data_IF_452229258100
#
_entry.id   IF_452229258100
#
_cell.length_a   1.000
_cell.length_b   1.000
_cell.length_c   1.000
_cell.angle_alpha   90.00
_cell.angle_beta   90.00
_cell.angle_gamma   90.00
#
_symmetry.space_group_name_H-M   'P 1'
#
loop_
_entity.id
_entity.type
_entity.pdbx_description
1 polymer ?
#
# COMPACT_ATOMS: atom_id res chain seq x y z
N UNK A 1 33.20 -1.18 33.13
CA UNK A 1 33.46 -1.57 32.15
C UNK A 1 32.21 -3.10 31.60
N UNK A 2 32.35 -3.96 31.95
CA UNK A 2 32.15 -5.30 31.38
C UNK A 2 29.97 -5.12 31.36
N UNK A 3 30.11 -4.49 32.16
CA UNK A 3 28.12 -4.19 32.35
C UNK A 3 27.52 -3.50 31.42
N UNK A 4 28.29 -2.26 31.36
CA UNK A 4 28.33 -0.93 29.79
C UNK A 4 28.34 -2.19 28.68
N UNK A 5 29.08 -2.76 28.40
CA UNK A 5 29.70 -3.77 27.23
C UNK A 5 28.12 -4.47 27.06
N UNK A 6 27.84 -5.27 28.16
CA UNK A 6 26.72 -6.03 28.10
C UNK A 6 25.43 -5.38 27.62
N UNK A 7 25.11 -3.96 28.60
CA UNK A 7 24.04 -3.57 28.03
C UNK A 7 24.15 -2.71 26.57
N UNK A 8 24.84 -2.41 25.90
CA UNK A 8 25.51 -1.74 24.78
C UNK A 8 25.52 -3.31 23.85
N UNK A 9 25.31 -4.11 24.00
CA UNK A 9 25.02 -5.57 23.30
C UNK A 9 23.66 -6.00 23.47
N UNK A 10 23.06 -5.84 24.57
CA UNK A 10 21.99 -5.89 24.43
C UNK A 10 20.77 -5.12 24.34
N UNK A 11 21.18 -3.89 24.09
CA UNK A 11 20.24 -2.73 23.48
C UNK A 11 20.63 -2.83 21.99
N UNK A 12 21.76 -3.40 21.32
CA UNK A 12 21.70 -3.32 19.88
C UNK A 12 21.18 -4.88 19.42
N UNK A 13 21.32 -5.76 20.34
CA UNK A 13 20.31 -7.37 19.96
C UNK A 13 18.80 -6.84 19.95
N UNK A 14 18.48 -5.91 21.01
CA UNK A 14 17.00 -5.68 20.41
C UNK A 14 16.56 -4.64 19.23
N UNK A 15 17.37 -4.26 18.55
CA UNK A 15 16.92 -3.11 17.40
C UNK A 15 17.11 -4.25 16.22
N UNK A 16 17.84 -5.38 16.18
CA UNK A 16 17.71 -6.37 14.71
C UNK A 16 16.56 -7.42 14.78
N UNK A 17 15.68 -7.60 16.10
CA UNK A 17 14.04 -7.94 15.60
C UNK A 17 13.20 -7.08 15.33
N UNK A 18 13.31 -5.90 14.98
CA UNK A 18 12.61 -5.16 14.11
C UNK A 18 12.32 -4.99 12.61
N UNK A 19 13.24 -5.65 12.00
CA UNK A 19 13.35 -6.06 10.78
C UNK A 19 11.97 -6.21 10.07
N UNK A 20 10.91 -5.86 9.58
CA UNK A 20 9.95 -6.68 10.04
C UNK A 20 9.65 -7.91 8.62
N UNK A 21 8.64 -8.35 9.28
CA UNK A 21 8.12 -9.48 8.60
C UNK A 21 7.22 -9.30 7.08
N UNK A 22 7.55 -9.24 5.64
CA UNK A 22 7.07 -8.77 4.28
C UNK A 22 5.52 -9.14 4.36
N UNK A 23 4.53 -8.02 4.55
CA UNK A 23 2.92 -8.07 4.76
C UNK A 23 2.56 -9.05 3.94
N UNK A 24 2.97 -9.07 2.61
CA UNK A 24 2.27 -10.14 1.49
C UNK A 24 3.17 -11.02 1.25
N UNK A 25 2.84 -11.80 0.55
CA UNK A 25 3.09 -13.37 -0.62
C UNK A 25 3.39 -13.05 -1.58
N UNK A 26 4.08 -13.27 -2.33
CA UNK A 26 4.12 -13.62 -3.74
C UNK A 26 4.22 -14.81 -4.40
N UNK A 27 3.09 -14.80 -5.27
CA UNK A 27 2.32 -16.21 -6.14
C UNK A 27 3.06 -15.73 -7.47
N UNK A 28 3.72 -16.67 -7.46
CA UNK A 28 3.88 -16.50 -9.30
C UNK A 28 3.44 -17.76 -10.36
N UNK A 29 2.54 -16.54 -11.10
CA UNK A 29 1.65 -17.19 -12.03
C UNK A 29 2.14 -17.51 -13.25
N UNK A 30 3.33 -17.20 -13.85
CA UNK A 30 3.97 -17.24 -14.88
C UNK A 30 5.60 -16.82 -15.15
N UNK A 31 6.13 -16.55 -16.45
CA UNK A 31 7.13 -16.17 -16.37
C UNK A 31 7.17 -14.28 -16.96
N UNK A 32 7.03 -13.87 -15.61
CA UNK A 32 7.55 -12.30 -15.48
C UNK A 32 5.55 -11.85 -14.90
N UNK A 33 5.05 -12.77 -14.87
CA UNK A 33 3.13 -12.73 -13.73
C UNK A 33 3.61 -12.83 -12.65
N UNK A 34 2.87 -11.96 -11.70
CA UNK A 34 2.67 -12.67 -10.23
C UNK A 34 1.95 -11.67 -9.89
N UNK A 35 0.98 -12.58 -8.58
CA UNK A 35 0.19 -11.99 -7.71
C UNK A 35 0.71 -11.78 -6.70
N UNK A 36 0.18 -10.70 -5.95
CA UNK A 36 0.31 -10.59 -4.20
C UNK A 36 -0.78 -10.76 -3.68
N UNK A 37 -0.40 -11.85 -2.34
CA UNK A 37 -2.02 -12.33 -0.76
C UNK A 37 -1.03 -11.23 -0.16
N UNK A 38 -2.22 -10.91 1.20
CA UNK A 38 -1.64 -9.95 1.53
C UNK A 38 -2.01 -8.38 1.90
N UNK A 39 -1.19 -7.88 3.14
CA UNK A 39 -1.29 -6.62 2.91
C UNK A 39 -0.69 -6.17 1.96
N UNK A 40 -1.29 -5.27 1.16
CA UNK A 40 -0.29 -4.64 -0.36
C UNK A 40 -0.51 -3.01 0.09
N UNK A 41 0.78 -2.27 -0.01
CA UNK A 41 0.71 -1.12 -0.13
C UNK A 41 0.32 -0.42 -1.37
N UNK A 42 0.09 1.19 -1.15
CA UNK A 42 0.41 1.58 -2.62
C UNK A 42 1.84 1.54 -3.67
N UNK A 43 2.33 2.19 -2.52
CA UNK A 43 4.28 1.96 -3.18
C UNK A 43 4.19 0.82 -3.39
N UNK A 44 4.08 -0.58 -3.01
CA UNK A 44 4.30 -1.46 -3.50
C UNK A 44 3.82 -1.96 -5.22
N UNK A 45 2.59 -1.26 -5.19
CA UNK A 45 2.58 -1.76 -6.92
C UNK A 45 2.80 -0.44 -7.82
N UNK A 46 3.44 0.55 -7.25
CA UNK A 46 4.21 1.92 -7.80
C UNK A 46 5.27 1.28 -8.49
N UNK A 47 6.14 0.84 -7.13
CA UNK A 47 7.98 0.77 -7.55
C UNK A 47 7.91 -0.99 -7.97
N UNK A 48 7.05 -1.92 -8.39
CA UNK A 48 7.59 -3.47 -8.90
C UNK A 48 6.75 -2.92 -10.03
N UNK A 49 7.87 -3.32 -11.91
CA UNK A 49 7.53 -3.59 -12.78
C UNK A 49 6.25 -4.26 -13.43
N UNK A 50 6.00 -5.31 -12.60
CA UNK A 50 4.76 -6.22 -12.71
C UNK A 50 3.49 -5.67 -12.51
N UNK A 51 3.37 -4.63 -12.35
CA UNK A 51 1.92 -3.84 -12.03
C UNK A 51 2.12 -2.78 -12.80
N UNK A 52 2.86 -2.87 -14.13
CA UNK A 52 2.61 -1.57 -14.96
C UNK A 52 1.16 -1.02 -15.10
N UNK A 53 0.01 -1.37 -15.11
CA UNK A 53 -1.41 -1.25 -15.33
C UNK A 53 -1.82 0.03 -14.28
N UNK A 54 -0.98 -0.25 -13.13
CA UNK A 54 -1.23 0.94 -12.03
C UNK A 54 -1.11 1.98 -13.01
N UNK A 55 0.15 2.48 -13.01
CA UNK A 55 0.71 4.09 -13.75
C UNK A 55 -0.18 4.13 -14.95
N UNK A 56 -0.66 3.08 -15.91
CA UNK A 56 -1.36 2.74 -17.08
C UNK A 56 -2.77 3.43 -17.12
N UNK A 57 -3.28 2.93 -15.86
CA UNK A 57 -4.77 2.93 -15.69
C UNK A 57 -5.05 4.40 -14.90
N UNK A 58 -3.69 5.20 -14.50
CA UNK A 58 -4.41 6.02 -13.71
C UNK A 58 -3.87 7.36 -14.82
N UNK A 59 -3.65 7.54 -15.92
CA UNK A 59 -2.91 8.01 -16.77
C UNK A 59 -4.45 8.78 -17.26
N UNK A 60 -3.95 10.59 -17.16
CA UNK A 60 -5.18 11.54 -17.40
C UNK A 60 -6.77 11.17 -16.62
N UNK A 61 -6.94 10.54 -15.47
CA UNK A 61 -7.64 10.37 -15.08
C UNK A 61 -7.85 11.43 -13.96
N UNK A 62 -9.26 12.20 -13.84
CA UNK A 62 -9.58 13.32 -12.71
C UNK A 62 -10.77 12.79 -11.79
N UNK A 63 -10.43 12.68 -10.62
CA UNK A 63 -11.64 12.15 -9.82
C UNK A 63 -12.75 13.10 -9.74
N UNK A 64 -13.79 13.24 -9.42
CA UNK A 64 -15.16 13.51 -9.66
C UNK A 64 -14.94 14.73 -8.57
N UNK A 65 -15.37 16.13 -8.40
CA UNK A 65 -15.19 17.10 -7.55
C UNK A 65 -16.37 17.02 -6.76
N UNK A 66 -17.54 16.14 -7.02
CA UNK A 66 -18.16 15.89 -5.93
C UNK A 66 -18.08 14.93 -5.60
N UNK A 67 -17.27 13.95 -5.20
CA UNK A 67 -16.92 12.70 -4.92
C UNK A 67 -16.20 13.20 -4.02
N UNK A 68 -14.73 13.85 -4.42
CA UNK A 68 -13.91 14.36 -3.35
C UNK A 68 -14.30 15.36 -2.46
N UNK A 69 -15.32 16.16 -2.90
CA UNK A 69 -15.96 16.81 -1.36
C UNK A 69 -16.67 16.23 -0.63
N UNK A 70 -17.28 15.27 -1.12
CA UNK A 70 -18.18 14.43 0.12
C UNK A 70 -17.15 13.52 0.56
N UNK A 71 -16.36 13.19 0.25
CA UNK A 71 -15.01 12.35 0.93
C UNK A 71 -14.29 12.81 2.10
N UNK A 72 -13.99 14.13 1.82
CA UNK A 72 -13.47 14.94 2.60
C UNK A 72 -13.85 15.70 3.90
N UNK A 73 -15.41 15.71 3.38
CA UNK A 73 -16.86 15.98 4.24
C UNK A 73 -16.44 15.04 5.88
N UNK A 74 -16.66 13.98 5.43
CA UNK A 74 -16.62 12.71 5.79
C UNK A 74 -15.46 11.81 6.53
N UNK A 75 -14.15 12.03 5.86
CA UNK A 75 -13.11 11.31 5.75
C UNK A 75 -12.68 10.96 7.83
N UNK A 76 -13.67 11.96 8.40
CA UNK A 76 -12.74 11.53 10.27
C UNK A 76 -14.10 10.56 10.79
N UNK A 77 -14.95 10.42 9.63
CA UNK A 77 -16.54 9.41 10.16
C UNK A 77 -16.74 7.83 9.72
N UNK A 78 -15.89 8.14 8.70
CA UNK A 78 -15.57 6.53 7.90
C UNK A 78 -13.71 6.03 7.84
N UNK A 79 -14.33 4.32 7.72
CA UNK A 79 -13.00 4.02 8.12
C UNK A 79 -13.35 3.06 6.49
N UNK A 80 -12.07 2.94 5.62
CA UNK A 80 -12.37 2.32 4.42
C UNK A 80 -11.15 0.94 4.40
N UNK A 81 -12.11 -0.23 4.28
CA UNK A 81 -11.71 -1.96 4.30
C UNK A 81 -11.71 -2.28 2.85
N UNK A 82 -10.53 -2.30 2.26
CA UNK A 82 -10.16 -2.50 0.95
C UNK A 82 -9.78 -3.98 0.42
N UNK A 83 -10.21 -5.01 -0.33
CA UNK A 83 -10.31 -5.86 -0.61
C UNK A 83 -10.15 -5.91 -2.75
N UNK A 84 -8.89 -6.26 -2.51
CA UNK A 84 -8.61 -6.16 -4.21
C UNK A 84 -7.78 -7.71 -4.64
N UNK A 85 -7.99 -7.65 -5.91
CA UNK A 85 -7.01 -8.80 -6.60
C UNK A 85 -5.75 -7.87 -7.56
N UNK A 86 -4.55 -8.04 -7.15
CA UNK A 86 -3.48 -7.67 -8.38
C UNK A 86 -3.67 -8.61 -9.35
N UNK A 87 -4.29 -9.34 -9.79
CA UNK A 87 -4.24 -10.54 -10.79
C UNK A 87 -6.19 -10.06 -11.01
N UNK A 88 -6.96 -9.62 -11.19
CA UNK A 88 -8.69 -8.88 -11.56
C UNK A 88 -7.85 -7.77 -12.07
N UNK A 89 -8.79 -7.53 -13.58
CA UNK A 89 -8.49 -6.77 -14.26
C UNK A 89 -9.36 -5.21 -13.94
N UNK A 90 -10.66 -5.75 -12.99
CA UNK A 90 -11.76 -4.35 -12.66
C UNK A 90 -10.88 -3.90 -11.09
N UNK A 91 -9.83 -4.79 -10.76
CA UNK A 91 -8.87 -3.91 -9.53
C UNK A 91 -7.67 -3.07 -10.26
N UNK A 92 -7.63 -3.61 -11.54
CA UNK A 92 -6.38 -3.04 -11.96
C UNK A 92 -7.10 -1.58 -12.46
N UNK A 93 -8.14 -1.38 -12.75
CA UNK A 93 -8.98 -0.35 -13.71
C UNK A 93 -9.55 0.56 -12.43
N UNK A 94 -9.65 0.29 -11.05
CA UNK A 94 -10.13 1.04 -9.98
C UNK A 94 -9.30 1.16 -9.12
N UNK A 95 -8.12 0.54 -8.52
CA UNK A 95 -7.40 0.57 -7.20
C UNK A 95 -6.46 1.86 -7.42
N UNK A 96 -6.31 2.19 -9.11
CA UNK A 96 -5.14 3.60 -9.33
C UNK A 96 -6.20 4.81 -8.69
N UNK A 97 -7.53 4.60 -9.42
CA UNK A 97 -8.52 5.69 -9.49
C UNK A 97 -8.90 6.15 -7.96
N UNK A 98 -9.56 5.03 -7.01
CA UNK A 98 -9.20 4.89 -5.92
C UNK A 98 -8.36 5.93 -5.26
N UNK A 99 -6.96 5.46 -4.79
CA UNK A 99 -6.21 6.12 -4.28
C UNK A 99 -6.20 8.00 -5.23
N UNK A 100 -5.82 7.56 -6.00
CA UNK A 100 -6.06 9.63 -6.55
C UNK A 100 -7.39 10.25 -6.07
N UNK A 101 -8.34 9.47 -6.08
CA UNK A 101 -9.77 10.23 -5.32
C UNK A 101 -9.31 10.40 -3.73
N UNK A 102 -8.77 9.25 -2.91
CA UNK A 102 -7.83 9.35 -1.46
C UNK A 102 -7.02 10.56 -1.70
N UNK A 103 -6.30 10.63 -2.04
CA UNK A 103 -4.96 11.95 -2.11
C UNK A 103 -5.39 13.10 -2.19
N UNK A 104 -6.56 13.12 -3.08
CA UNK A 104 -6.93 14.27 -3.77
C UNK A 104 -8.21 14.62 -2.52
N UNK A 105 -8.65 13.68 -2.15
CA UNK A 105 -9.89 14.41 -0.47
C UNK A 105 -8.89 14.44 0.45
N UNK A 106 -7.20 14.66 0.44
CA UNK A 106 -6.97 14.23 1.84
C UNK A 106 -6.77 13.22 2.81
N UNK A 107 -7.51 12.10 2.50
CA UNK A 107 -7.99 10.61 3.09
C UNK A 107 -7.06 10.35 3.94
N UNK A 108 -6.34 10.56 5.08
CA UNK A 108 -5.76 10.01 6.48
C UNK A 108 -6.01 7.92 5.52
N UNK A 109 -4.63 7.30 5.41
CA UNK A 109 -4.19 5.90 4.81
C UNK A 109 -4.26 5.04 5.74
N UNK A 110 -3.77 6.01 7.19
CA UNK A 110 -2.63 4.89 8.53
C UNK A 110 -3.92 5.34 9.39
N UNK A 111 -5.44 4.91 9.60
CA UNK A 111 -6.65 4.66 9.89
C UNK A 111 -6.72 3.32 10.57
#
# INVERSE_FOLDING_TARGET
MKKIIFALILTLGLATISFGQNQYEVLIEGKNEKSLKGIISQEVLLNDTSFKWYAENLKGYTPNAGAVTSLKKHADSIQLLVFMGTWCEDSHNIIPKFYSLLETSAFSKEK
#
